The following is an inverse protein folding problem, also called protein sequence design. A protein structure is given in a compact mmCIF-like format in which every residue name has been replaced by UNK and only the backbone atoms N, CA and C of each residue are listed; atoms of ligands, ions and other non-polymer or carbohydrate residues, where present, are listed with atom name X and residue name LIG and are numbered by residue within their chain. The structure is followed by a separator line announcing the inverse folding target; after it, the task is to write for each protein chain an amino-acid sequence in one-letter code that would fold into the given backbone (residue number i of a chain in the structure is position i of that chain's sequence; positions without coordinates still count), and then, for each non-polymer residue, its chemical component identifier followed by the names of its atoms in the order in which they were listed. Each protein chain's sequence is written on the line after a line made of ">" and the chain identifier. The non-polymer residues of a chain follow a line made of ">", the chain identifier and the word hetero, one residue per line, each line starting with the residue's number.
data_IF_326086542755
#
_entry.id   IF_326086542755
#
_cell.length_a   1.000
_cell.length_b   1.000
_cell.length_c   1.000
_cell.angle_alpha   90.00
_cell.angle_beta   90.00
_cell.angle_gamma   90.00
#
_symmetry.space_group_name_H-M   'P 1'
#
loop_
_entity.id
_entity.type
_entity.pdbx_description
1 polymer ?
#
# COMPACT_ATOMS: atom_id res chain seq x y z
N UNK A 1 5.22 15.02 -0.15
CA UNK A 1 5.15 13.79 -0.34
C UNK A 1 4.93 12.69 -0.17
N UNK A 2 3.98 11.47 0.25
CA UNK A 2 4.12 10.41 1.27
C UNK A 2 3.78 9.39 -0.09
N UNK A 3 4.09 7.78 0.06
CA UNK A 3 3.26 6.60 -0.44
C UNK A 3 2.53 5.89 0.01
N UNK A 4 1.67 5.24 -0.75
CA UNK A 4 0.89 4.51 -0.48
C UNK A 4 1.35 2.75 -0.98
N UNK A 5 0.91 2.00 0.12
CA UNK A 5 1.50 0.45 -0.12
C UNK A 5 -0.20 0.15 -1.16
N UNK A 6 0.62 0.28 -2.55
CA UNK A 6 -0.45 -0.36 -3.65
C UNK A 6 -0.74 -1.72 -3.76
N UNK A 7 -0.13 -2.74 -2.39
CA UNK A 7 -0.20 -4.44 -3.36
C UNK A 7 -1.66 -4.57 -3.34
N UNK A 8 -2.91 -3.72 -2.64
CA UNK A 8 -3.83 -4.19 -3.10
C UNK A 8 -4.74 -3.88 -4.61
N UNK A 9 -4.12 -3.17 -5.56
CA UNK A 9 -4.57 -2.80 -6.74
C UNK A 9 -4.45 -3.86 -7.60
N UNK A 10 -3.85 -5.27 -6.86
CA UNK A 10 -3.00 -6.28 -7.78
C UNK A 10 -4.10 -7.65 -7.33
N UNK A 11 -5.14 -7.08 -6.50
CA UNK A 11 -5.49 -8.39 -5.96
C UNK A 11 -6.99 -8.25 -6.29
N UNK A 12 -8.19 -9.99 -6.36
CA UNK A 12 -9.20 -9.37 -6.19
C UNK A 12 -9.94 -8.79 -4.91
N UNK A 13 -10.80 -8.16 -5.22
CA UNK A 13 -11.75 -7.20 -4.17
C UNK A 13 -12.31 -7.94 -3.70
N UNK A 14 -12.34 -7.62 -2.30
CA UNK A 14 -12.39 -7.89 -0.78
C UNK A 14 -13.53 -6.46 -0.17
N UNK A 15 -13.68 -6.65 1.02
CA UNK A 15 -14.04 -5.54 1.53
C UNK A 15 -12.87 -4.79 1.71
N UNK A 16 -11.85 -5.31 2.70
CA UNK A 16 -10.23 -4.26 2.36
C UNK A 16 -9.71 -4.07 1.46
N UNK A 17 -10.11 -4.20 0.48
CA UNK A 17 -9.10 -3.54 -0.86
C UNK A 17 -10.23 -3.04 -1.61
N UNK A 18 -11.47 -3.04 -1.41
CA UNK A 18 -12.73 -1.92 -1.88
C UNK A 18 -12.63 -0.65 -0.53
N UNK A 19 -12.20 -0.75 0.92
CA UNK A 19 -11.43 0.28 1.59
C UNK A 19 -10.64 1.12 1.04
N UNK A 20 -9.37 0.14 0.97
CA UNK A 20 -8.25 0.63 0.10
C UNK A 20 -8.58 1.84 -0.93
N UNK A 21 -8.74 1.12 -1.71
CA UNK A 21 -9.10 1.63 -2.98
C UNK A 21 -10.08 3.18 -2.83
N UNK A 22 -11.22 2.68 -2.55
CA UNK A 22 -12.44 4.11 -2.14
C UNK A 22 -11.09 5.19 -1.51
N UNK A 23 -10.42 4.85 -0.59
CA UNK A 23 -9.94 5.90 0.31
C UNK A 23 -8.96 6.49 -0.41
N UNK A 24 -8.09 5.87 -1.51
CA UNK A 24 -7.23 6.45 -1.95
C UNK A 24 -7.73 6.54 -2.90
N UNK A 25 -8.42 6.59 -3.75
CA UNK A 25 -9.72 7.47 -4.86
C UNK A 25 -10.18 8.64 -4.02
N UNK A 26 -10.66 8.92 -3.24
CA UNK A 26 -11.05 10.02 -2.52
C UNK A 26 -9.61 11.11 -2.21
N UNK A 27 -8.89 10.39 -1.78
CA UNK A 27 -7.57 10.83 -1.73
C UNK A 27 -6.90 11.61 -2.68
N UNK A 28 -6.94 10.96 -3.94
CA UNK A 28 -6.55 11.68 -5.16
C UNK A 28 -7.64 12.54 -5.83
N UNK A 29 -8.25 12.65 -5.23
CA UNK A 29 -9.77 13.65 -5.51
C UNK A 29 -8.92 14.93 -5.05
N UNK A 30 -8.52 14.97 -3.91
CA UNK A 30 -8.03 16.15 -2.79
C UNK A 30 -7.00 16.59 -2.74
N UNK A 31 -6.10 15.21 -3.40
CA UNK A 31 -4.30 15.56 -2.67
C UNK A 31 -3.51 15.22 -4.21
N UNK A 32 -2.52 15.91 -4.42
CA UNK A 32 -1.90 15.34 -5.47
C UNK A 32 0.09 15.21 -5.13
N UNK A 33 0.31 15.41 -3.68
CA UNK A 33 1.54 14.92 -2.74
C UNK A 33 1.48 13.63 -2.58
N UNK A 34 0.59 12.29 -3.15
CA UNK A 34 1.30 11.27 -2.78
C UNK A 34 1.79 10.38 -4.36
N UNK A 35 2.24 9.27 -4.32
CA UNK A 35 1.91 7.78 -5.64
C UNK A 35 1.73 7.16 -4.31
N UNK A 36 1.28 5.95 -5.92
CA UNK A 36 1.17 4.31 -5.19
C UNK A 36 2.04 3.55 -5.78
N UNK A 37 2.84 2.79 -4.87
CA UNK A 37 3.28 1.85 -5.48
C UNK A 37 2.96 0.81 -5.27
N UNK A 38 3.02 -0.26 -6.46
CA UNK A 38 2.53 -1.42 -6.76
C UNK A 38 4.03 -2.49 -7.45
N UNK A 39 3.92 -3.70 -7.09
CA UNK A 39 4.56 -4.68 -7.88
C UNK A 39 4.89 -4.13 -9.23
N UNK A 40 6.10 -4.39 -9.91
CA UNK A 40 6.26 -4.28 -11.09
C UNK A 40 5.61 -5.72 -11.65
N UNK A 41 5.02 -6.71 -11.16
CA UNK A 41 4.77 -7.68 -11.44
C UNK A 41 3.20 -8.01 -11.45
N UNK A 42 2.63 -6.42 -11.10
CA UNK A 42 0.99 -6.69 -11.11
C UNK A 42 0.24 -6.85 -12.43
N UNK A 43 -0.32 -7.81 -12.11
CA UNK A 43 -0.80 -8.57 -13.74
C UNK A 43 -2.40 -7.26 -13.76
N UNK A 44 -2.63 -6.86 -13.51
CA UNK A 44 -3.85 -5.61 -13.32
C UNK A 44 -3.69 -4.35 -12.74
N UNK A 45 -3.97 -3.17 -13.11
CA UNK A 45 -4.57 -2.32 -12.01
C UNK A 45 -5.59 -0.92 -12.70
N UNK A 46 -6.04 -2.40 -13.44
CA UNK A 46 -7.50 -1.83 -13.80
C UNK A 46 -8.36 -0.67 -13.18
N UNK A 47 -8.63 -1.27 -11.42
CA UNK A 47 -9.09 -0.75 -10.70
C UNK A 47 -8.67 0.53 -10.25
N UNK A 48 -7.62 1.09 -10.37
CA UNK A 48 -6.84 2.56 -10.08
C UNK A 48 -6.28 2.94 -11.97
N UNK A 49 -7.11 3.01 -12.70
CA UNK A 49 -6.16 3.44 -13.92
C UNK A 49 -5.93 5.38 -13.90
N UNK A 50 -6.86 5.68 -13.13
CA UNK A 50 -6.43 7.40 -12.69
C UNK A 50 -6.51 7.50 -11.63
N UNK A 51 -5.20 6.66 -11.20
CA UNK A 51 -4.73 6.87 -9.70
C UNK A 51 -3.35 7.56 -10.04
N UNK A 52 -2.16 7.79 -8.91
CA UNK A 52 -0.41 8.18 -9.42
C UNK A 52 -0.05 6.67 -9.08
N UNK A 53 0.17 5.84 -9.99
CA UNK A 53 0.33 4.27 -9.63
C UNK A 53 2.02 4.04 -10.37
N UNK A 54 2.99 4.06 -9.35
CA UNK A 54 4.22 3.86 -10.00
C UNK A 54 4.25 2.11 -9.38
N UNK A 55 5.03 1.75 -10.72
CA UNK A 55 5.20 0.28 -10.60
C UNK A 55 6.80 -0.20 -10.27
N UNK A 56 7.03 -0.64 -9.18
CA UNK A 56 8.57 -1.10 -8.58
C UNK A 56 8.87 -2.25 -8.09
N UNK A 57 10.09 -2.63 -8.10
CA UNK A 57 10.91 -3.75 -7.37
C UNK A 57 10.46 -4.77 -8.60
N UNK A 58 11.38 -6.22 -7.98
CA UNK A 58 11.63 -6.99 -9.34
C UNK A 58 10.50 -8.13 -8.57
N UNK A 59 10.17 -8.19 -7.57
CA UNK A 59 9.52 -9.38 -6.56
C UNK A 59 7.84 -8.91 -6.39
N UNK A 60 7.12 -10.01 -6.31
CA UNK A 60 5.73 -9.66 -5.80
C UNK A 60 5.28 -10.54 -4.75
N UNK A 61 3.88 -9.92 -3.98
CA UNK A 61 3.23 -10.79 -2.73
C UNK A 61 3.87 -10.07 -1.68
N UNK A 62 4.07 -10.35 -0.53
CA UNK A 62 4.45 -10.26 0.44
C UNK A 62 6.31 -10.25 -0.02
N UNK A 63 7.40 -10.46 -0.56
CA UNK A 63 8.97 -10.61 -0.47
C UNK A 63 8.99 -9.04 -1.48
N UNK A 64 7.91 -8.34 -2.23
CA UNK A 64 7.76 -6.94 -2.08
C UNK A 64 7.74 -6.22 -1.55
N UNK A 65 6.59 -6.37 -0.93
CA UNK A 65 6.38 -5.30 0.80
C UNK A 65 7.11 -5.64 1.72
N UNK A 66 7.95 -6.50 1.90
CA UNK A 66 9.04 -6.82 2.91
C UNK A 66 10.61 -5.88 2.64
N UNK A 67 10.67 -6.24 1.22
CA UNK A 67 12.23 -5.56 0.91
C UNK A 67 12.19 -4.80 0.24
N UNK A 68 11.12 -4.96 -1.37
CA UNK A 68 11.30 -4.00 -2.47
C UNK A 68 10.87 -2.76 -2.53
N UNK A 69 9.46 -2.46 -1.50
CA UNK A 69 8.84 -1.41 -1.02
C UNK A 69 9.68 -0.46 -0.21
N UNK A 70 10.46 -1.07 1.18
CA UNK A 70 10.95 -0.53 2.00
C UNK A 70 12.40 -0.06 1.24
N UNK A 71 13.05 -0.83 0.39
CA UNK A 71 14.73 -0.30 -0.52
C UNK A 71 13.87 1.05 -0.98
N UNK A 72 12.67 0.78 -1.96
CA UNK A 72 12.35 1.49 -2.75
C UNK A 72 12.31 3.20 -2.22
N UNK A 73 11.69 3.01 -0.70
CA UNK A 73 11.07 4.20 0.07
C UNK A 73 12.78 4.47 0.86
N UNK A 74 13.61 3.64 0.93
CA UNK A 74 14.83 4.24 1.68
C UNK A 74 15.82 5.07 0.97
N UNK A 75 15.72 4.66 -0.74
CA UNK A 75 16.42 5.36 -1.93
C UNK A 75 16.03 6.68 -1.85
N UNK A 76 14.43 6.94 -1.48
CA UNK A 76 13.75 8.36 -2.06
C UNK A 76 13.62 8.83 -0.21
N UNK A 77 14.47 8.79 0.44
CA UNK A 77 15.18 10.16 1.54
C UNK A 77 13.72 9.61 2.48
N UNK A 78 13.80 8.22 2.69
CA UNK A 78 12.59 7.41 3.85
C UNK A 78 11.05 8.03 4.09
N UNK A 79 10.66 8.61 3.31
CA UNK A 79 9.29 9.22 2.97
C UNK A 79 8.01 8.23 3.67
N UNK A 80 7.22 8.96 4.17
CA UNK A 80 5.92 8.17 4.80
C UNK A 80 5.13 7.47 4.07
N UNK A 81 4.96 5.97 4.57
CA UNK A 81 4.32 4.88 3.90
C UNK A 81 2.76 5.14 4.89
N UNK A 82 1.83 5.43 3.52
CA UNK A 82 0.55 4.77 4.56
C UNK A 82 0.15 2.87 3.97
N UNK A 83 -0.09 2.32 4.61
CA UNK A 83 -0.38 0.92 4.75
C UNK A 83 -2.20 0.64 4.49
N UNK A 84 -3.49 0.71 3.62
CA UNK A 84 -4.31 0.68 4.14
C UNK A 84 -4.48 -0.54 4.17
N UNK A 85 -3.51 -1.73 3.89
CA UNK A 85 -3.99 -2.99 4.33
C UNK A 85 -3.64 -3.00 5.65
N UNK A 86 -4.00 -4.37 6.03
CA UNK A 86 -3.55 -4.78 7.57
C UNK A 86 -1.82 -4.69 7.34
N UNK A 87 -1.40 -5.19 6.27
CA UNK A 87 0.07 -5.69 6.23
C UNK A 87 0.54 -4.76 5.52
N UNK A 88 2.20 -4.38 6.03
CA UNK A 88 3.11 -3.10 5.96
C UNK A 88 4.64 -4.03 6.10
N UNK A 89 5.70 -3.36 5.68
CA UNK A 89 7.00 -3.88 6.04
C UNK A 89 7.43 -3.79 7.26
N UNK A 90 7.71 -4.82 8.03
CA UNK A 90 8.09 -4.63 9.69
C UNK A 90 8.92 -4.16 10.04
N UNK A 91 10.08 -3.63 9.02
CA UNK A 91 11.59 -2.88 9.52
C UNK A 91 11.56 -1.84 9.04
N UNK A 92 10.41 -1.10 8.43
CA UNK A 92 10.42 0.18 7.61
C UNK A 92 9.96 0.96 8.66
N UNK A 93 10.48 2.58 9.06
CA UNK A 93 9.85 3.76 9.56
C UNK A 93 10.15 5.10 8.72
N UNK A 94 9.26 5.61 8.35
CA UNK A 94 8.13 6.36 9.15
C UNK A 94 7.04 5.54 8.21
N UNK A 95 5.89 4.98 8.95
CA UNK A 95 4.85 4.42 8.51
C UNK A 95 3.79 4.60 9.53
N UNK A 96 2.13 4.22 8.66
CA UNK A 96 0.85 4.47 8.81
C UNK A 96 0.61 3.03 8.56
N UNK A 97 -0.37 2.23 8.91
CA UNK A 97 -1.24 0.69 9.54
C UNK A 97 -2.53 0.83 9.20
N UNK A 98 -3.53 0.66 8.51
CA UNK A 98 -4.52 0.59 8.89
C UNK A 98 -5.25 -1.02 9.24
N UNK A 99 -5.57 -1.30 10.68
CA UNK A 99 -6.08 -2.51 11.14
C UNK A 99 -7.44 -1.76 11.21
N UNK A 100 -8.08 -3.23 10.91
CA UNK A 100 -10.03 -3.28 10.84
C UNK A 100 -10.83 -3.60 11.96
N UNK A 101 -9.69 -4.27 12.76
CA UNK A 101 -10.34 -4.78 14.04
C UNK A 101 -9.04 -4.78 14.99
N UNK A 102 -9.79 -5.01 16.33
CA UNK A 102 -8.50 -5.04 17.52
C UNK A 102 -8.49 -6.81 18.33
N UNK A 103 -9.87 -7.81 17.69
CA UNK A 103 -10.30 -8.46 18.64
C UNK A 103 -9.02 -9.37 18.86
N UNK A 104 -7.87 -9.74 17.85
CA UNK A 104 -7.04 -10.26 19.09
C UNK A 104 -6.34 -9.72 19.67
N UNK A 105 -6.53 -8.12 19.62
CA UNK A 105 -6.04 -7.63 21.18
C UNK A 105 -6.92 -7.16 21.99
N UNK A 106 -7.98 -7.46 21.88
CA UNK A 106 -9.06 -7.10 22.85
C UNK A 106 -9.82 -8.89 23.37
N UNK A 107 -9.64 -9.66 22.63
CA UNK A 107 -10.00 -10.84 22.92
C UNK A 107 -9.11 -12.41 22.35
N UNK A 108 -7.75 -12.30 23.10
CA UNK A 108 -7.04 -13.21 22.33
C UNK A 108 -6.87 -14.55 22.78
N UNK A 109 -8.46 -15.27 23.29
CA UNK A 109 -8.54 -16.26 23.65
C UNK A 109 -9.30 -17.38 22.45
#
# INVERSE_FOLDING_TARGET
>A
MFYINGRFLGQEITGAQRFALEITRRLAAKRQDFEILVPSKTASTSNGADLPVRKIGTHAGHLWEQYDLPRYLKRNGNQLLVSLSPTAPMYYQPKIVTHFDTAYIRYPD
#
